data_IF_635202105616
#
_entry.id   IF_635202105616
#
_cell.length_a   1.000
_cell.length_b   1.000
_cell.length_c   1.000
_cell.angle_alpha   90.00
_cell.angle_beta   90.00
_cell.angle_gamma   90.00
#
_symmetry.space_group_name_H-M   'P 1'
#
loop_
_entity.id
_entity.type
_entity.pdbx_description
1 polymer ?
#
# COMPACT_ATOMS: atom_id res chain seq x y z
N UNK A 1 9.35 -8.51 -4.86
CA UNK A 1 8.80 -8.30 -4.12
C UNK A 1 9.27 -8.28 -3.28
N UNK A 2 9.66 -6.80 -2.16
CA UNK A 2 9.97 -6.59 -1.00
C UNK A 2 9.09 -7.16 0.28
N UNK A 3 9.58 -7.19 1.53
CA UNK A 3 8.57 -7.64 2.33
C UNK A 3 7.53 -7.03 2.66
N UNK A 4 7.76 -5.70 2.31
CA UNK A 4 6.15 -4.44 2.40
C UNK A 4 4.99 -4.89 1.44
N UNK A 5 5.67 -5.51 0.09
CA UNK A 5 4.60 -5.78 -0.63
C UNK A 5 4.38 -7.29 -0.47
N UNK A 6 5.31 -8.17 -0.08
CA UNK A 6 4.65 -9.15 0.63
C UNK A 6 3.54 -8.98 1.75
N UNK A 7 3.88 -8.43 2.54
CA UNK A 7 2.63 -8.67 3.72
C UNK A 7 1.25 -7.69 3.45
N UNK A 8 1.54 -6.79 2.11
CA UNK A 8 0.10 -6.31 2.02
C UNK A 8 -0.40 -6.89 1.19
N UNK A 9 -0.19 -8.36 0.16
CA UNK A 9 -0.79 -9.34 -0.20
C UNK A 9 -1.33 -10.20 -0.20
N UNK A 10 -0.55 -10.47 1.64
CA UNK A 10 -0.65 -11.56 2.11
C UNK A 10 -2.24 -11.07 2.53
N UNK A 11 -2.16 -9.69 3.56
CA UNK A 11 -3.34 -9.13 4.17
C UNK A 11 -4.51 -9.44 3.29
N UNK A 12 -4.20 -8.73 1.92
CA UNK A 12 -5.45 -8.78 0.90
C UNK A 12 -6.06 -9.78 0.37
N UNK A 13 -5.22 -10.86 0.22
CA UNK A 13 -5.29 -12.42 0.14
C UNK A 13 -6.35 -13.22 1.21
N UNK A 14 -5.70 -12.79 2.30
CA UNK A 14 -6.45 -13.54 3.59
C UNK A 14 -7.56 -12.65 3.98
N UNK A 15 -7.58 -11.48 3.81
CA UNK A 15 -9.42 -11.09 4.34
C UNK A 15 -10.39 -11.31 4.39
N UNK A 16 -10.98 -11.72 5.18
CA UNK A 16 -11.87 -12.29 5.20
C UNK A 16 -13.02 -11.15 5.62
N UNK A 17 -13.85 -10.69 5.22
CA UNK A 17 -15.01 -9.50 5.55
C UNK A 17 -15.39 -9.92 6.20
N UNK A 18 -16.47 -11.24 6.38
CA UNK A 18 -17.02 -11.08 7.53
C UNK A 18 -16.96 -11.62 8.90
N UNK A 19 -15.60 -11.71 8.87
CA UNK A 19 -14.97 -11.67 10.46
C UNK A 19 -14.88 -9.88 10.79
N UNK A 20 -14.76 -9.50 9.87
CA UNK A 20 -14.82 -8.10 10.38
C UNK A 20 -12.88 -7.25 11.01
N UNK A 21 -11.93 -8.08 10.23
CA UNK A 21 -10.82 -7.94 10.82
C UNK A 21 -10.57 -6.65 10.60
N UNK A 22 -9.69 -5.86 11.22
CA UNK A 22 -9.03 -4.63 11.06
C UNK A 22 -7.90 -4.63 10.20
N UNK A 23 -8.05 -4.32 9.16
CA UNK A 23 -6.69 -4.20 8.61
C UNK A 23 -5.40 -3.60 8.72
N UNK A 24 -5.54 -3.09 9.70
CA UNK A 24 -4.46 -2.53 10.67
C UNK A 24 -3.27 -3.58 11.54
N UNK A 25 -4.49 -4.51 11.99
CA UNK A 25 -3.90 -5.77 12.80
C UNK A 25 -3.74 -7.02 11.75
N UNK A 26 -4.49 -7.12 10.90
CA UNK A 26 -3.68 -8.12 9.61
C UNK A 26 -2.47 -7.72 9.14
N UNK A 27 -2.42 -6.21 9.57
CA UNK A 27 -0.50 -5.89 8.78
C UNK A 27 0.42 -6.43 9.78
N UNK A 28 -0.25 -5.75 11.18
CA UNK A 28 0.76 -6.58 12.12
C UNK A 28 0.97 -8.05 11.97
N UNK A 29 0.09 -8.59 11.98
CA UNK A 29 0.56 -9.83 12.20
C UNK A 29 0.86 -10.67 10.59
N UNK A 30 0.55 -9.88 9.75
CA UNK A 30 1.23 -10.22 8.73
C UNK A 30 2.77 -10.31 8.23
N UNK A 31 3.22 -8.93 8.59
CA UNK A 31 4.72 -8.40 8.81
C UNK A 31 5.93 -9.61 9.46
N UNK A 32 5.36 -10.37 10.56
CA UNK A 32 6.07 -10.92 11.24
C UNK A 32 6.16 -12.30 10.81
N UNK A 33 5.85 -12.60 9.84
CA UNK A 33 6.01 -13.90 8.76
C UNK A 33 7.46 -13.26 7.63
N UNK A 34 7.40 -12.48 7.59
CA UNK A 34 8.08 -12.20 6.41
C UNK A 34 9.38 -11.25 6.67
N UNK A 35 9.66 -10.93 7.97
CA UNK A 35 10.72 -10.73 8.85
C UNK A 35 11.10 -10.93 10.15
N UNK A 36 12.06 -11.00 11.02
CA UNK A 36 12.13 -10.91 12.04
C UNK A 36 12.76 -9.24 12.90
N UNK A 37 13.20 -8.17 11.94
CA UNK A 37 13.74 -7.01 12.10
C UNK A 37 12.73 -6.25 12.60
N UNK A 38 12.80 -5.88 14.26
CA UNK A 38 11.99 -5.04 14.92
C UNK A 38 11.99 -3.86 13.69
N UNK A 39 12.77 -3.33 13.18
CA UNK A 39 12.83 -1.92 13.12
C UNK A 39 11.51 -1.69 11.61
N UNK A 40 11.79 -2.77 10.93
CA UNK A 40 11.29 -3.60 9.32
C UNK A 40 9.78 -3.34 9.55
N UNK A 41 9.12 -4.00 11.25
CA UNK A 41 7.79 -4.21 11.37
C UNK A 41 7.41 -3.14 12.37
N UNK A 42 7.69 -2.46 12.61
CA UNK A 42 7.66 -0.78 13.03
C UNK A 42 7.10 -0.14 11.93
N UNK A 43 7.84 -0.44 10.57
CA UNK A 43 8.33 1.04 10.00
C UNK A 43 6.50 1.32 9.06
N UNK A 44 6.81 2.89 9.77
CA UNK A 44 4.63 3.19 9.46
C UNK A 44 4.47 3.64 7.97
N UNK A 45 5.94 3.82 7.32
CA UNK A 45 5.25 4.20 5.73
C UNK A 45 4.33 3.71 4.86
N UNK A 46 5.45 1.94 5.00
CA UNK A 46 4.97 1.07 3.80
C UNK A 46 3.38 0.55 4.59
N UNK A 47 3.03 0.57 5.49
CA UNK A 47 1.93 0.41 6.75
C UNK A 47 0.97 1.51 6.41
N UNK A 48 0.70 2.59 6.52
CA UNK A 48 0.21 3.46 5.88
C UNK A 48 -0.35 3.91 4.44
N UNK A 49 0.77 3.62 3.65
CA UNK A 49 0.20 3.47 2.25
C UNK A 49 -0.53 2.06 1.99
N UNK A 50 0.09 1.34 2.24
CA UNK A 50 -1.44 0.14 2.43
C UNK A 50 -2.62 0.23 3.04
N UNK A 51 -3.28 0.66 4.09
CA UNK A 51 -3.95 1.08 4.73
C UNK A 51 -4.85 2.36 3.99
N UNK A 52 -3.83 3.47 3.70
CA UNK A 52 -4.19 4.44 2.41
C UNK A 52 -5.06 3.63 1.75
N UNK A 53 -4.34 2.86 0.53
CA UNK A 53 -5.30 2.01 -0.26
C UNK A 53 -6.57 1.53 -0.17
N UNK A 54 -6.58 0.80 1.38
CA UNK A 54 -7.62 0.02 1.92
C UNK A 54 -8.72 1.48 1.97
N UNK A 55 -8.36 2.21 2.63
CA UNK A 55 -9.73 3.07 3.03
C UNK A 55 -10.53 4.22 2.16
N UNK A 56 -9.25 4.20 0.38
CA UNK A 56 -9.56 4.49 0.00
C UNK A 56 -10.52 3.81 -1.42
N UNK A 57 -10.38 2.59 -0.71
CA UNK A 57 -10.95 1.20 -1.82
C UNK A 57 -10.20 0.76 -3.24
N UNK A 58 -8.88 0.81 -2.59
CA UNK A 58 -8.29 0.47 -4.27
C UNK A 58 -7.39 -0.87 -4.07
N UNK A 59 -7.66 -1.84 -2.71
CA UNK A 59 -7.34 -3.48 -2.47
C UNK A 59 -8.92 -3.62 -2.65
N UNK A 60 -8.69 -4.87 -3.53
CA UNK A 60 -9.72 -6.15 -3.71
C UNK A 60 -10.35 -6.76 -2.54
N UNK A 61 -10.99 -7.03 -2.28
CA UNK A 61 -11.50 -7.79 -1.12
C UNK A 61 -11.53 -6.83 0.40
N UNK A 62 -10.97 -5.63 0.49
CA UNK A 62 -10.67 -5.10 1.53
C UNK A 62 -12.29 -3.89 1.37
N UNK A 63 -13.21 -3.42 2.50
CA UNK A 63 -13.80 -2.35 2.36
C UNK A 63 -13.50 -1.11 2.51
N UNK A 64 -14.02 -0.18 2.00
CA UNK A 64 -13.35 1.15 2.00
C UNK A 64 -13.74 1.47 3.34
N UNK A 65 -13.29 2.33 4.26
CA UNK A 65 -13.22 3.01 5.67
C UNK A 65 -11.98 3.82 5.98
N UNK A 66 -12.51 3.76 7.32
CA UNK A 66 -11.46 4.59 7.94
C UNK A 66 -10.35 3.99 8.52
N UNK A 67 -9.04 3.50 7.97
CA UNK A 67 -7.94 3.27 8.72
C UNK A 67 -6.82 3.89 8.67
N UNK A 68 -6.82 4.84 8.18
CA UNK A 68 -6.09 6.60 8.87
C UNK A 68 -6.48 7.70 9.06
N UNK A 69 -5.81 8.57 9.92
CA UNK A 69 -6.60 9.93 9.79
C UNK A 69 -6.07 10.35 8.57
N UNK A 70 -7.37 11.20 8.49
CA UNK A 70 -7.54 11.86 6.88
C UNK A 70 -6.21 12.64 6.37
N UNK A 71 -5.47 13.37 7.12
CA UNK A 71 -4.74 14.36 6.52
C UNK A 71 -3.38 13.33 6.58
N UNK A 72 -3.14 12.32 6.38
CA UNK A 72 -1.96 11.15 5.90
C UNK A 72 -1.21 11.15 4.81
N UNK A 73 0.16 11.99 4.15
CA UNK A 73 0.82 12.15 3.34
C UNK A 73 0.40 11.10 2.46
N UNK A 74 1.01 9.70 3.20
CA UNK A 74 1.53 8.66 2.57
C UNK A 74 0.06 7.68 1.61
N UNK A 75 -0.75 8.24 2.50
CA UNK A 75 -2.16 8.08 1.84
C UNK A 75 -2.30 8.39 0.55
N UNK A 76 -1.93 10.03 -0.01
CA UNK A 76 -2.27 10.57 -0.62
C UNK A 76 -1.09 10.14 -2.00
N UNK A 77 0.20 9.71 -1.25
CA UNK A 77 1.17 9.09 -2.47
C UNK A 77 1.11 7.86 -3.10
N UNK A 78 0.35 7.15 -2.07
CA UNK A 78 -0.17 5.72 -2.32
C UNK A 78 -1.33 5.88 -3.63
N UNK A 79 -2.12 6.35 -3.37
CA UNK A 79 -3.48 6.73 -4.12
C UNK A 79 -2.82 7.19 -5.42
N UNK A 80 -1.85 8.13 -5.92
CA UNK A 80 -1.70 8.68 -6.72
C UNK A 80 -0.47 7.71 -7.31
N UNK A 81 0.25 6.99 -6.72
CA UNK A 81 0.39 5.37 -7.37
C UNK A 81 0.19 4.84 -7.87
N UNK A 82 -1.31 4.20 -7.12
CA UNK A 82 -2.07 3.35 -7.88
C UNK A 82 -3.27 3.81 -9.25
N UNK A 83 -3.49 5.22 -8.95
CA UNK A 83 -3.68 5.82 -10.23
C UNK A 83 -2.58 5.58 -11.72
N UNK A 84 -1.48 5.95 -11.37
CA UNK A 84 -0.58 5.81 -12.23
C UNK A 84 -0.64 4.20 -12.97
N UNK A 85 -0.22 3.36 -11.70
CA UNK A 85 0.05 1.88 -12.29
C UNK A 85 -1.50 1.05 -12.87
N UNK A 86 -2.68 1.87 -12.66
CA UNK A 86 -4.00 1.36 -12.82
C UNK A 86 -4.23 2.04 -14.44
N UNK A 87 -4.18 3.16 -14.63
CA UNK A 87 -4.25 3.84 -16.14
C UNK A 87 -3.21 3.01 -16.97
N UNK A 88 -2.38 2.89 -16.59
CA UNK A 88 -1.09 2.75 -17.52
C UNK A 88 -0.57 0.50 -17.30
N UNK A 89 -1.39 -0.05 -17.34
CA UNK A 89 -1.23 -1.77 -17.16
C UNK A 89 -0.59 -2.18 -17.76
N UNK A 90 -0.09 -1.88 -18.95
CA UNK A 90 0.98 -2.25 -19.50
C UNK A 90 2.99 -1.53 -19.48
N UNK A 91 2.77 -0.94 -18.34
CA UNK A 91 3.76 0.29 -18.45
C UNK A 91 4.84 -0.27 -17.21
N UNK A 92 6.35 -0.84 -16.95
CA UNK A 92 6.82 -1.35 -15.91
C UNK A 92 7.43 0.33 -15.51
N UNK A 93 6.98 0.40 -14.68
CA UNK A 93 7.48 1.44 -13.27
C UNK A 93 8.85 1.37 -12.64
N UNK A 94 10.05 1.70 -13.21
CA UNK A 94 10.91 1.40 -11.40
C UNK A 94 10.05 2.22 -10.49
N UNK A 95 10.79 1.51 -8.96
CA UNK A 95 10.05 2.30 -7.78
C UNK A 95 10.80 3.92 -7.71
N UNK A 96 11.75 4.25 -8.24
CA UNK A 96 12.22 5.26 -8.11
C UNK A 96 11.18 6.69 -9.03
N UNK A 97 11.18 5.87 -10.25
CA UNK A 97 10.33 6.38 -11.44
C UNK A 97 8.95 6.86 -10.46
N UNK A 98 8.47 5.78 -10.43
CA UNK A 98 6.77 5.68 -9.76
C UNK A 98 6.73 6.73 -8.30
N UNK A 99 7.69 6.86 -7.75
CA UNK A 99 7.68 7.21 -6.52
C UNK A 99 8.02 9.02 -7.10
N UNK A 100 8.93 9.35 -7.85
CA UNK A 100 9.13 10.41 -8.66
C UNK A 100 7.87 10.93 -9.27
N UNK A 101 7.08 10.59 -9.68
CA UNK A 101 5.71 10.95 -10.51
C UNK A 101 4.39 11.29 -9.58
N UNK A 102 4.76 9.87 -8.61
CA UNK A 102 3.59 9.80 -7.04
C UNK A 102 3.51 11.28 -6.66
N UNK A 103 4.26 11.79 -6.19
CA UNK A 103 5.02 12.70 -5.26
C UNK A 103 5.40 14.03 -5.93
N UNK A 104 5.35 14.00 -7.42
CA UNK A 104 5.91 15.69 -8.10
C UNK A 104 4.77 16.70 -7.51
N UNK A 105 3.74 16.77 -6.79
CA UNK A 105 3.18 18.32 -6.83
C UNK A 105 3.53 18.01 -4.99
N UNK A 106 4.04 17.02 -4.38
CA UNK A 106 3.89 17.42 -2.99
C UNK A 106 5.81 17.58 -2.72
N UNK A 107 6.10 19.11 -2.71
CA UNK A 107 7.18 19.71 -2.57
C UNK A 107 7.79 19.16 -0.57
N UNK A 108 6.78 18.80 0.12
CA UNK A 108 7.45 18.16 1.39
C UNK A 108 7.69 16.57 1.27
N UNK A 109 7.42 16.10 -0.08
CA UNK A 109 7.58 14.43 0.07
C UNK A 109 9.17 13.93 0.45
N UNK A 110 9.62 12.90 1.25
CA UNK A 110 10.48 12.09 1.34
C UNK A 110 11.37 11.68 0.19
N UNK A 111 12.67 12.20 0.04
CA UNK A 111 13.22 11.91 -0.91
C UNK A 111 13.23 10.54 -1.40
N UNK A 112 13.05 9.13 -0.75
CA UNK A 112 13.07 7.99 -1.14
C UNK A 112 11.63 7.20 -0.22
N UNK A 113 11.31 6.26 -1.26
CA UNK A 113 9.77 5.61 -0.93
C UNK A 113 9.48 5.19 0.26
N UNK A 114 10.50 4.63 0.83
CA UNK A 114 10.17 3.97 2.17
C UNK A 114 9.68 2.82 2.57
N UNK A 115 9.24 2.13 1.33
CA UNK A 115 8.71 0.78 1.18
C UNK A 115 6.97 1.07 0.44
N UNK A 116 6.96 1.91 0.15
CA UNK A 116 5.73 2.86 -0.05
C UNK A 116 5.29 2.04 -1.46
N UNK A 117 6.35 2.37 -2.63
CA UNK A 117 6.01 1.87 -3.92
C UNK A 117 5.97 -0.30 -4.28
N UNK A 118 7.01 -0.30 -3.10
CA UNK A 118 6.77 -1.78 -3.14
C UNK A 118 5.13 -1.93 -2.84
N UNK A 119 4.58 -1.99 -1.87
CA UNK A 119 3.27 -2.05 -1.75
C UNK A 119 2.43 -2.14 -3.38
N UNK A 120 2.41 -0.69 -3.71
CA UNK A 120 1.19 -0.75 -4.85
C UNK A 120 1.64 -1.60 -5.53
N UNK A 121 3.29 -1.38 -6.23
CA UNK A 121 3.45 -2.17 -7.73
C UNK A 121 3.17 -3.59 -7.35
N UNK A 122 3.58 -4.82 -6.05
CA UNK A 122 3.45 -5.28 -5.75
C UNK A 122 1.93 -6.17 -5.32
N UNK A 123 1.10 -5.27 -5.05
CA UNK A 123 -0.65 -5.41 -5.16
C UNK A 123 -0.99 -5.70 -6.29
N UNK A 124 -0.46 -4.76 -7.39
CA UNK A 124 -1.23 -4.18 -8.64
C UNK A 124 -0.60 -6.21 -9.67
N UNK A 125 0.96 -6.38 -9.29
CA UNK A 125 1.46 -7.58 -9.76
C UNK A 125 0.55 -8.94 -9.58
N UNK A 126 -0.11 -8.76 -8.37
CA UNK A 126 -1.14 -9.57 -7.63
C UNK A 126 -2.33 -9.91 -8.14
N UNK A 127 -2.52 -8.58 -9.10
CA UNK A 127 -4.10 -8.66 -9.33
C UNK A 127 -4.88 -7.86 -8.39
N UNK A 128 -4.47 -7.40 -7.35
CA UNK A 128 -4.97 -7.01 -5.84
C UNK A 128 -5.49 -5.92 -6.10
N UNK A 129 -5.00 -5.19 -6.71
CA UNK A 129 -5.36 -3.42 -6.97
C UNK A 129 -6.46 -3.25 -8.20
N UNK A 130 -7.35 -2.53 -7.29
CA UNK A 130 -8.03 -2.19 -8.47
C UNK A 130 -8.69 -0.23 -8.14
N UNK A 131 -9.20 0.22 -9.34
CA UNK A 131 -9.97 1.86 -9.01
C UNK A 131 -11.20 1.36 -7.97
N UNK A 132 -11.50 2.42 -7.33
CA UNK A 132 -12.31 2.36 -6.45
C UNK A 132 -13.55 2.47 -7.02
N UNK A 133 -14.97 1.71 -6.20
CA UNK A 133 -16.25 1.87 -6.77
C UNK A 133 -16.98 3.68 -6.28
#
# INVERSE_FOLDING_TARGET
>A
MGIYGKTAVAVASEYDSSNKLDPRECWEYSIIQFTDSRESQKKGCPKSAFLGLCQEGYVKGIPKGNYLPPDSPNKEYAVSAADLVLKEPGRKYSRAELWGNATKYYPGAAKNQNGQMDVVMTLKEAGLLQHPD
#
